data_IF_677443915973
#
_entry.id   IF_677443915973
#
_cell.length_a   1.000
_cell.length_b   1.000
_cell.length_c   1.000
_cell.angle_alpha   90.00
_cell.angle_beta   90.00
_cell.angle_gamma   90.00
#
_symmetry.space_group_name_H-M   'P 1'
#
loop_
_entity.id
_entity.type
_entity.pdbx_description
1 polymer ?
#
# COMPACT_ATOMS: atom_id res chain seq x y z
N UNK A 1 -3.02 -43.03 10.79
CA UNK A 1 -3.31 -43.24 12.42
C UNK A 1 -3.73 -44.61 12.66
N UNK A 2 -3.48 -45.67 12.23
CA UNK A 2 -4.04 -47.39 12.37
C UNK A 2 -3.52 -48.09 13.30
N UNK A 3 -2.42 -47.75 13.61
CA UNK A 3 -1.94 -48.29 15.42
C UNK A 3 -2.47 -48.28 16.45
N UNK A 4 -2.15 -46.55 16.57
CA UNK A 4 -2.89 -45.78 18.19
C UNK A 4 -4.40 -46.37 18.20
N UNK A 5 -5.08 -45.97 17.17
CA UNK A 5 -6.81 -45.91 17.34
C UNK A 5 -7.14 -47.43 16.82
N UNK A 6 -6.79 -48.39 15.68
CA UNK A 6 -7.46 -49.30 15.37
C UNK A 6 -6.80 -50.76 16.35
N UNK A 7 -5.19 -50.31 16.71
CA UNK A 7 -5.00 -51.25 17.50
C UNK A 7 -4.47 -52.69 16.74
N UNK A 8 -4.45 -52.29 15.57
CA UNK A 8 -4.17 -53.53 14.57
C UNK A 8 -2.73 -53.15 13.97
N UNK A 9 -1.71 -54.85 14.08
CA UNK A 9 -0.70 -54.44 13.26
C UNK A 9 -0.74 -54.82 11.50
N UNK A 10 -0.34 -53.84 10.91
CA UNK A 10 -0.40 -54.40 9.50
C UNK A 10 0.60 -53.43 8.86
N UNK A 11 1.43 -53.89 8.81
CA UNK A 11 3.42 -53.55 7.98
C UNK A 11 3.02 -53.44 6.38
N UNK A 12 2.28 -54.23 5.91
CA UNK A 12 1.84 -54.16 4.45
C UNK A 12 1.35 -53.44 4.15
N UNK A 13 0.22 -52.71 4.81
CA UNK A 13 -0.55 -51.32 4.50
C UNK A 13 -0.04 -50.04 4.30
N UNK A 14 1.19 -50.05 4.44
CA UNK A 14 2.18 -48.80 4.69
C UNK A 14 3.22 -49.36 4.22
N UNK A 15 3.38 -48.10 2.65
CA UNK A 15 4.83 -47.91 2.05
C UNK A 15 5.76 -46.55 1.96
N UNK A 16 6.34 -46.44 2.75
CA UNK A 16 7.04 -44.66 2.46
C UNK A 16 7.75 -44.81 1.37
N UNK A 17 8.00 -43.49 1.08
CA UNK A 17 9.04 -42.71 0.05
C UNK A 17 10.13 -42.22 1.06
N UNK A 18 11.21 -42.22 0.16
CA UNK A 18 13.00 -41.99 0.15
C UNK A 18 12.97 -40.58 0.30
N UNK A 19 13.55 -39.45 0.55
CA UNK A 19 13.51 -38.30 0.07
C UNK A 19 14.97 -38.20 -0.60
N UNK A 20 16.50 -39.15 0.00
CA UNK A 20 17.38 -38.81 -0.42
C UNK A 20 17.96 -38.90 -1.96
N UNK A 21 18.38 -38.05 -2.85
CA UNK A 21 18.08 -38.20 -4.28
C UNK A 21 17.37 -37.54 -4.80
N UNK A 22 15.70 -37.55 -4.22
CA UNK A 22 14.97 -36.85 -4.73
C UNK A 22 15.07 -35.46 -4.95
N UNK A 23 14.30 -34.97 -6.12
CA UNK A 23 14.30 -33.63 -6.07
C UNK A 23 13.15 -32.68 -5.75
N UNK A 24 13.34 -31.42 -4.40
CA UNK A 24 12.69 -30.79 -4.29
C UNK A 24 12.19 -29.65 -5.28
N UNK A 25 11.09 -29.42 -5.61
CA UNK A 25 10.68 -28.03 -6.42
C UNK A 25 9.96 -26.97 -5.43
N UNK A 26 10.95 -25.65 -5.24
CA UNK A 26 10.54 -24.33 -4.01
C UNK A 26 9.59 -23.81 -5.34
N UNK A 27 8.11 -23.42 -5.21
CA UNK A 27 8.08 -22.35 -5.61
C UNK A 27 7.65 -21.25 -4.33
N UNK A 28 8.59 -19.86 -4.79
CA UNK A 28 8.96 -18.96 -4.24
C UNK A 28 9.87 -19.62 -3.01
N UNK A 29 11.24 -18.45 -3.64
CA UNK A 29 12.32 -18.51 -2.75
C UNK A 29 13.04 -17.07 -2.28
N UNK A 30 11.66 -16.87 -1.60
CA UNK A 30 12.18 -16.02 0.16
C UNK A 30 12.29 -16.47 1.24
N UNK A 31 12.02 -15.62 2.28
CA UNK A 31 12.87 -16.18 3.21
C UNK A 31 12.36 -17.60 4.01
N UNK A 32 10.82 -18.59 3.92
CA UNK A 32 11.11 -19.48 4.71
C UNK A 32 11.01 -20.51 3.33
N UNK A 33 11.20 -20.08 2.04
CA UNK A 33 11.28 -21.29 1.02
C UNK A 33 13.41 -21.51 1.05
N UNK A 34 14.22 -20.37 1.56
CA UNK A 34 14.73 -20.17 1.66
C UNK A 34 15.74 -21.53 2.75
N UNK A 35 14.88 -21.10 3.83
CA UNK A 35 14.75 -22.21 4.73
C UNK A 35 14.77 -23.58 4.53
N UNK A 36 13.52 -23.78 4.16
CA UNK A 36 13.65 -25.39 3.63
C UNK A 36 14.01 -25.68 2.85
N UNK A 37 14.77 -25.02 1.51
CA UNK A 37 15.89 -25.72 0.63
C UNK A 37 16.79 -26.04 1.87
N UNK A 38 17.05 -25.16 2.78
CA UNK A 38 18.30 -25.21 3.54
C UNK A 38 18.04 -26.91 4.07
N UNK A 39 17.35 -27.16 4.64
CA UNK A 39 16.76 -27.60 5.55
C UNK A 39 16.34 -29.56 4.95
N UNK A 40 15.81 -28.87 3.46
CA UNK A 40 15.81 -30.04 2.05
C UNK A 40 17.07 -30.44 2.17
N UNK A 41 18.64 -30.11 1.85
CA UNK A 41 19.84 -30.49 1.61
C UNK A 41 20.43 -31.29 3.12
N UNK A 42 19.53 -31.17 3.57
CA UNK A 42 20.12 -32.13 5.11
C UNK A 42 19.78 -33.68 4.67
N UNK A 43 18.48 -33.60 3.62
CA UNK A 43 17.84 -35.00 3.50
C UNK A 43 18.65 -35.69 2.35
N UNK A 44 19.94 -34.82 1.45
CA UNK A 44 20.06 -35.05 0.57
C UNK A 44 19.74 -34.89 -0.62
N UNK A 45 18.15 -33.87 -0.97
CA UNK A 45 17.77 -33.70 -2.08
C UNK A 45 18.42 -32.75 -2.95
N UNK A 46 17.85 -32.53 -4.31
CA UNK A 46 18.16 -31.70 -5.49
C UNK A 46 17.21 -30.39 -5.10
N UNK A 47 17.33 -29.29 -5.08
CA UNK A 47 16.50 -28.26 -4.79
C UNK A 47 16.81 -27.84 -6.04
N UNK A 48 15.60 -27.50 -6.97
CA UNK A 48 14.81 -26.64 -7.93
C UNK A 48 13.75 -25.15 -7.33
N UNK A 49 13.81 -24.75 -7.67
CA UNK A 49 13.18 -23.11 -7.12
C UNK A 49 12.47 -22.39 -8.30
N UNK A 50 11.76 -21.86 -8.23
CA UNK A 50 10.90 -21.13 -9.15
C UNK A 50 10.56 -19.51 -8.61
N UNK A 51 11.29 -18.22 -8.53
CA UNK A 51 10.85 -17.52 -8.43
C UNK A 51 11.48 -16.37 -9.38
N UNK A 52 10.31 -15.08 -9.84
CA UNK A 52 10.82 -14.29 -10.39
C UNK A 52 11.49 -12.99 -10.29
N UNK A 53 11.59 -13.10 -8.48
CA UNK A 53 12.65 -11.69 -8.33
C UNK A 53 13.86 -12.61 -7.44
N UNK A 54 14.44 -13.39 -7.48
CA UNK A 54 15.35 -13.91 -7.50
C UNK A 54 16.49 -14.02 -8.47
N UNK A 55 17.89 -13.46 -8.04
CA UNK A 55 18.92 -13.74 -9.32
C UNK A 55 19.37 -15.25 -9.23
N UNK A 56 19.46 -15.20 -10.65
CA UNK A 56 20.38 -17.00 -10.67
C UNK A 56 21.26 -17.02 -9.57
N UNK A 57 22.07 -16.29 -10.12
CA UNK A 57 23.48 -15.94 -8.99
C UNK A 57 23.75 -16.02 -7.09
N UNK A 58 22.42 -15.68 -6.83
CA UNK A 58 21.90 -15.53 -5.60
C UNK A 58 21.92 -16.70 -5.16
N UNK A 59 20.88 -17.61 -5.94
CA UNK A 59 19.94 -19.05 -5.57
C UNK A 59 20.81 -20.05 -5.90
N UNK A 60 22.65 -19.73 -6.88
CA UNK A 60 23.42 -20.88 -7.31
C UNK A 60 24.47 -20.86 -5.80
N UNK A 61 24.67 -19.75 -5.09
CA UNK A 61 25.31 -19.72 -3.71
C UNK A 61 24.88 -20.12 -2.72
N UNK A 62 23.53 -20.68 -2.93
CA UNK A 62 22.45 -21.11 -1.91
C UNK A 62 22.05 -22.68 -2.63
N UNK A 63 23.29 -22.90 -3.54
CA UNK A 63 23.02 -24.09 -4.01
C UNK A 63 21.69 -24.95 -4.19
N UNK A 64 21.39 -24.14 -5.00
CA UNK A 64 19.72 -23.96 -5.64
C UNK A 64 19.62 -23.54 -6.99
N UNK A 65 19.26 -24.11 -7.97
CA UNK A 65 19.07 -24.17 -9.20
C UNK A 65 17.73 -23.54 -9.30
N UNK A 66 18.17 -22.24 -10.49
CA UNK A 66 17.11 -21.75 -10.80
C UNK A 66 15.46 -21.88 -11.93
N UNK A 67 14.86 -22.46 -11.85
CA UNK A 67 14.37 -22.94 -13.11
C UNK A 67 12.72 -22.34 -13.63
N UNK A 68 12.40 -22.51 -14.97
CA UNK A 68 10.94 -21.95 -15.66
C UNK A 68 10.02 -22.46 -14.61
N UNK A 69 8.60 -22.09 -14.23
CA UNK A 69 7.59 -23.26 -13.15
C UNK A 69 7.05 -24.54 -14.09
N UNK A 70 7.19 -24.41 -15.81
CA UNK A 70 6.77 -25.60 -16.24
C UNK A 70 7.90 -26.67 -15.97
N UNK A 71 9.23 -26.46 -16.29
CA UNK A 71 10.25 -26.99 -15.80
C UNK A 71 10.75 -27.49 -14.93
N UNK A 72 10.58 -26.39 -13.59
CA UNK A 72 10.25 -27.56 -12.05
C UNK A 72 9.37 -28.38 -11.67
N UNK A 73 7.61 -27.82 -12.54
CA UNK A 73 6.45 -29.25 -12.03
C UNK A 73 6.92 -30.45 -13.35
N UNK A 74 7.74 -30.37 -14.25
CA UNK A 74 8.51 -31.72 -14.65
C UNK A 74 9.55 -32.28 -14.20
N UNK A 75 10.72 -31.95 -13.16
CA UNK A 75 11.50 -32.45 -12.71
C UNK A 75 11.38 -32.43 -11.18
N UNK A 76 10.34 -32.26 -10.57
CA UNK A 76 10.11 -32.62 -8.99
C UNK A 76 9.32 -33.38 -8.74
N UNK A 77 10.35 -33.81 -7.60
CA UNK A 77 9.09 -35.52 -7.17
C UNK A 77 8.77 -35.38 -5.73
N UNK A 78 8.96 -33.94 -5.55
CA UNK A 78 8.31 -32.71 -4.34
C UNK A 78 7.76 -31.44 -4.30
N UNK A 79 6.98 -31.22 -4.46
CA UNK A 79 6.77 -29.42 -4.14
C UNK A 79 6.59 -28.95 -3.31
N UNK A 80 7.09 -27.88 -2.70
CA UNK A 80 6.66 -27.08 -1.65
C UNK A 80 6.29 -25.66 -2.14
N UNK A 81 5.14 -24.91 -1.95
CA UNK A 81 4.75 -23.82 -2.26
C UNK A 81 5.06 -22.78 -0.80
N UNK A 82 5.84 -21.31 -1.42
CA UNK A 82 6.16 -20.65 -0.21
C UNK A 82 6.19 -18.90 -0.72
N UNK A 83 5.16 -18.83 -1.71
CA UNK A 83 4.48 -17.85 -2.21
C UNK A 83 3.46 -16.57 -1.70
N UNK A 84 3.56 -15.58 -1.84
CA UNK A 84 2.08 -14.72 -1.29
C UNK A 84 1.53 -15.05 -2.58
N UNK A 85 -0.17 -15.03 -2.38
CA UNK A 85 -1.10 -15.47 -3.06
C UNK A 85 -1.31 -14.22 -3.92
N UNK A 86 -1.07 -14.47 -5.61
CA UNK A 86 -1.00 -13.02 -6.28
C UNK A 86 -2.42 -13.31 -7.01
N UNK A 87 -3.23 -12.12 -7.02
CA UNK A 87 -4.70 -12.55 -7.45
C UNK A 87 -5.33 -13.28 -8.97
N UNK A 88 -6.30 -13.74 -8.63
CA UNK A 88 -6.88 -13.76 -10.12
C UNK A 88 -7.27 -15.71 -10.28
N UNK A 89 -5.99 -16.21 -10.32
CA UNK A 89 -5.59 -17.87 -10.32
C UNK A 89 -5.42 -18.74 -9.48
N UNK A 90 -5.25 -19.65 -9.33
CA UNK A 90 -4.76 -20.71 -8.63
C UNK A 90 -3.28 -20.39 -9.39
N UNK A 91 -1.76 -20.81 -8.68
CA UNK A 91 -0.79 -21.20 -9.15
C UNK A 91 -0.82 -22.57 -9.76
N UNK A 92 -1.27 -23.75 -9.31
CA UNK A 92 -1.46 -25.21 -9.51
C UNK A 92 -2.89 -25.77 -9.30
N UNK A 93 -2.91 -25.63 -10.95
CA UNK A 93 -4.57 -25.89 -11.57
C UNK A 93 -4.18 -27.24 -12.06
N UNK A 94 -5.72 -27.42 -12.71
CA UNK A 94 -5.69 -28.33 -13.55
C UNK A 94 -4.61 -28.94 -14.95
N UNK A 95 -3.94 -27.68 -15.45
CA UNK A 95 -2.74 -27.26 -16.62
C UNK A 95 -1.87 -27.43 -15.76
N UNK A 96 -1.05 -27.18 -14.68
CA UNK A 96 0.25 -27.64 -13.84
C UNK A 96 -0.33 -28.78 -13.60
N UNK A 97 -1.13 -29.42 -13.01
CA UNK A 97 -1.31 -30.87 -12.53
C UNK A 97 -0.90 -31.97 -13.99
N UNK A 98 -1.17 -31.37 -14.84
CA UNK A 98 -0.83 -32.61 -15.87
C UNK A 98 0.63 -32.49 -15.94
N UNK A 99 1.59 -31.83 -16.09
CA UNK A 99 2.46 -30.98 -16.42
C UNK A 99 3.52 -32.02 -15.36
N UNK A 100 3.19 -32.38 -13.82
CA UNK A 100 3.92 -32.68 -12.55
C UNK A 100 4.40 -34.42 -12.93
N UNK A 101 5.62 -34.76 -12.69
CA UNK A 101 5.62 -36.09 -12.22
C UNK A 101 4.46 -36.85 -11.61
N UNK A 102 4.05 -38.19 -12.48
CA UNK A 102 2.89 -39.12 -11.51
C UNK A 102 3.86 -39.85 -10.18
N UNK A 103 3.01 -39.43 -9.62
CA UNK A 103 3.51 -39.93 -8.05
C UNK A 103 4.15 -38.52 -7.22
N UNK A 104 4.12 -37.89 -7.81
CA UNK A 104 4.62 -36.71 -7.00
C UNK A 104 3.72 -35.94 -5.67
N UNK A 105 4.78 -35.09 -4.57
CA UNK A 105 4.07 -34.61 -3.77
C UNK A 105 3.60 -33.52 -3.38
N UNK A 106 2.67 -32.98 -2.83
CA UNK A 106 2.57 -31.08 -2.87
C UNK A 106 2.70 -30.95 -1.45
N UNK A 107 3.16 -30.36 -0.90
CA UNK A 107 3.26 -29.10 0.13
C UNK A 107 2.57 -27.71 0.04
N UNK A 108 1.45 -27.48 0.91
CA UNK A 108 1.32 -25.93 1.02
C UNK A 108 1.10 -25.68 2.03
N UNK A 109 1.98 -25.31 3.00
CA UNK A 109 2.00 -24.16 4.51
C UNK A 109 2.14 -22.71 3.98
N UNK A 110 1.59 -22.40 3.04
CA UNK A 110 1.78 -20.86 2.46
C UNK A 110 0.94 -20.11 2.58
N UNK A 111 -0.06 -20.11 1.88
CA UNK A 111 -1.58 -19.38 1.69
C UNK A 111 -2.30 -20.39 0.64
N UNK A 112 -3.79 -19.87 1.31
CA UNK A 112 -4.91 -20.29 0.71
C UNK A 112 -5.18 -20.16 -0.31
N UNK A 113 -5.68 -20.87 -1.37
CA UNK A 113 -6.11 -20.98 -2.89
C UNK A 113 -4.60 -20.94 -3.84
N UNK A 114 -3.62 -21.28 -3.69
CA UNK A 114 -2.05 -21.00 -3.65
C UNK A 114 -2.92 -22.48 -5.21
N UNK A 115 -3.49 -23.28 -4.90
CA UNK A 115 -4.10 -24.96 -5.52
C UNK A 115 -4.90 -24.19 -5.81
N UNK A 116 -5.13 -25.09 -6.72
CA UNK A 116 -7.10 -25.34 -6.60
C UNK A 116 -7.84 -26.52 -6.25
N UNK A 117 -8.20 -26.94 -5.44
CA UNK A 117 -8.74 -27.86 -4.28
C UNK A 117 -9.68 -28.54 -5.12
N UNK A 118 -10.09 -28.56 -5.70
CA UNK A 118 -10.92 -29.67 -6.72
C UNK A 118 -10.07 -30.57 -7.83
N UNK A 119 -9.17 -29.43 -8.04
CA UNK A 119 -8.18 -30.12 -8.86
C UNK A 119 -7.13 -31.20 -8.46
N UNK A 120 -6.58 -30.60 -7.10
CA UNK A 120 -5.97 -31.65 -6.73
C UNK A 120 -6.80 -32.76 -6.44
N UNK A 121 -8.03 -32.75 -5.77
CA UNK A 121 -8.45 -34.10 -5.25
C UNK A 121 -8.51 -35.04 -6.46
N UNK A 122 -9.01 -34.48 -8.15
CA UNK A 122 -9.15 -35.17 -9.30
C UNK A 122 -7.50 -35.51 -9.49
N UNK A 123 -6.65 -34.73 -9.46
CA UNK A 123 -5.06 -35.30 -9.63
C UNK A 123 -4.80 -36.83 -8.45
N UNK A 124 -5.47 -36.39 -7.36
CA UNK A 124 -4.91 -37.84 -6.59
C UNK A 124 -6.31 -38.49 -7.02
N UNK A 125 -7.37 -38.80 -7.42
CA UNK A 125 -7.92 -39.79 -7.49
C UNK A 125 -7.66 -40.24 -9.13
N UNK A 126 -7.12 -39.48 -9.68
CA UNK A 126 -6.17 -40.11 -11.10
C UNK A 126 -4.56 -40.18 -11.03
N UNK A 127 -4.75 -40.70 -9.86
CA UNK A 127 -2.98 -40.86 -9.61
C UNK A 127 -1.49 -40.83 -9.85
N UNK A 128 -2.15 -39.03 -10.35
CA UNK A 128 -1.04 -38.24 -10.81
C UNK A 128 -0.49 -38.16 -9.49
N UNK A 129 -0.84 -37.34 -8.44
CA UNK A 129 -0.23 -36.91 -6.91
C UNK A 129 -0.65 -38.02 -6.44
N UNK A 130 0.43 -38.28 -5.86
CA UNK A 130 0.64 -39.44 -4.65
C UNK A 130 0.10 -39.35 -3.56
N UNK A 131 0.55 -37.35 -3.07
CA UNK A 131 0.14 -37.43 -1.43
C UNK A 131 0.19 -35.70 -1.85
N UNK A 132 -0.50 -35.25 -0.94
CA UNK A 132 -0.55 -33.86 -0.78
C UNK A 132 -0.82 -33.54 1.27
N UNK A 133 0.05 -32.41 1.37
CA UNK A 133 -0.44 -31.69 2.80
C UNK A 133 -0.64 -30.66 2.55
N UNK A 134 -1.73 -29.72 3.43
CA UNK A 134 -2.27 -28.66 3.46
C UNK A 134 -2.54 -27.93 4.80
N UNK A 135 -1.65 -26.89 4.80
CA UNK A 135 -1.65 -26.39 6.65
C UNK A 135 -2.82 -25.08 6.24
N UNK A 136 -2.79 -24.60 4.99
CA UNK A 136 -4.51 -23.42 4.37
C UNK A 136 -4.68 -23.84 2.95
N UNK A 137 -5.89 -22.87 3.59
CA UNK A 137 -7.00 -23.22 2.38
C UNK A 137 -7.52 -21.55 1.89
N UNK A 138 -8.51 -22.49 0.76
CA UNK A 138 -9.09 -21.35 0.04
C UNK A 138 -9.84 -19.99 0.80
N UNK A 139 -10.75 -21.33 1.62
CA UNK A 139 -11.66 -20.75 2.87
C UNK A 139 -11.58 -21.21 3.88
N UNK A 140 -11.59 -19.89 4.75
CA UNK A 140 -10.83 -20.70 6.19
C UNK A 140 -11.73 -19.60 7.37
N UNK A 141 -12.36 -20.25 8.07
CA UNK A 141 -11.83 -21.92 8.89
C UNK A 141 -12.88 -23.04 7.31
N UNK A 142 -11.61 -24.24 7.45
CA UNK A 142 -12.00 -25.36 6.59
C UNK A 142 -13.68 -26.15 6.79
N UNK A 143 -14.38 -25.73 6.14
CA UNK A 143 -15.53 -26.90 6.79
C UNK A 143 -15.61 -27.81 6.59
N UNK A 144 -16.40 -28.64 7.41
CA UNK A 144 -16.33 -30.25 8.17
C UNK A 144 -17.01 -31.59 7.33
N UNK A 145 -17.42 -30.54 6.01
CA UNK A 145 -17.85 -31.12 5.14
C UNK A 145 -17.00 -31.10 3.82
N UNK A 146 -15.46 -30.08 3.69
CA UNK A 146 -15.07 -30.14 2.76
C UNK A 146 -14.34 -31.37 2.40
N UNK A 147 -14.46 -31.51 0.95
CA UNK A 147 -13.89 -32.86 0.04
C UNK A 147 -12.64 -32.89 0.28
N UNK A 148 -12.02 -32.18 0.64
CA UNK A 148 -10.17 -32.14 1.03
C UNK A 148 -10.15 -33.57 2.80
N UNK A 149 -10.92 -33.35 3.42
CA UNK A 149 -11.12 -33.99 4.48
C UNK A 149 -11.48 -35.69 4.03
N UNK A 150 -12.44 -35.93 3.23
CA UNK A 150 -12.88 -37.38 2.37
C UNK A 150 -11.64 -38.34 1.86
N UNK A 151 -10.56 -37.29 1.53
CA UNK A 151 -9.32 -37.68 0.52
C UNK A 151 -8.37 -38.09 1.96
N UNK A 152 -8.10 -39.65 1.92
CA UNK A 152 -6.94 -40.03 2.81
C UNK A 152 -5.58 -39.62 2.21
N UNK A 153 -5.44 -39.55 1.28
CA UNK A 153 -4.01 -39.15 0.51
C UNK A 153 -3.55 -37.57 1.02
N UNK A 154 -4.71 -36.77 1.22
CA UNK A 154 -4.76 -35.30 1.86
C UNK A 154 -4.31 -35.46 3.51
N UNK A 155 -3.12 -34.69 3.96
CA UNK A 155 -3.10 -34.39 4.89
C UNK A 155 -3.47 -32.94 5.29
N UNK A 156 -4.51 -32.58 6.54
CA UNK A 156 -4.88 -31.54 6.65
C UNK A 156 -4.88 -30.97 8.11
N UNK A 157 -4.07 -29.97 7.83
CA UNK A 157 -3.66 -29.53 9.28
C UNK A 157 -4.30 -27.67 9.30
N UNK A 158 -4.96 -27.15 10.72
CA UNK A 158 -5.79 -26.07 10.70
C UNK A 158 -4.95 -24.56 10.90
N UNK A 159 -4.07 -24.54 9.70
CA UNK A 159 -3.32 -23.15 9.81
C UNK A 159 -2.01 -23.05 10.87
N UNK A 160 -1.51 -23.99 11.00
CA UNK A 160 -0.30 -24.30 11.93
C UNK A 160 0.68 -23.71 12.04
N UNK A 161 1.13 -23.20 11.04
CA UNK A 161 2.46 -23.38 10.59
C UNK A 161 3.10 -22.18 11.39
N UNK A 162 2.47 -21.00 12.24
CA UNK A 162 3.11 -20.28 13.04
C UNK A 162 3.09 -20.35 14.39
N UNK A 163 1.97 -21.63 14.56
CA UNK A 163 1.70 -22.10 16.10
C UNK A 163 2.81 -22.66 16.95
N UNK A 164 3.54 -22.28 17.23
CA UNK A 164 4.85 -22.63 18.50
C UNK A 164 5.28 -21.74 19.14
N UNK A 165 5.50 -22.42 20.24
CA UNK A 165 5.58 -21.34 20.99
C UNK A 165 7.02 -20.45 21.10
N UNK A 166 8.41 -20.82 20.47
CA UNK A 166 9.46 -19.79 20.13
C UNK A 166 8.75 -18.75 19.24
N UNK A 167 7.98 -19.43 18.51
CA UNK A 167 6.73 -18.36 17.06
C UNK A 167 6.76 -17.18 17.77
N UNK A 168 5.64 -17.83 18.63
CA UNK A 168 4.91 -16.57 19.89
C UNK A 168 5.70 -15.56 20.19
N UNK A 169 6.71 -16.37 20.94
CA UNK A 169 7.86 -15.20 22.13
C UNK A 169 8.18 -14.57 20.98
N UNK A 170 8.82 -14.93 19.83
CA UNK A 170 9.52 -13.96 18.89
C UNK A 170 8.63 -12.69 18.50
N UNK A 171 7.41 -13.45 18.25
CA UNK A 171 6.17 -12.03 17.72
C UNK A 171 6.19 -11.37 19.22
N UNK A 172 6.17 -11.61 19.77
CA UNK A 172 5.41 -10.87 21.50
C UNK A 172 6.91 -10.12 21.87
N UNK A 173 8.14 -10.54 21.74
CA UNK A 173 9.67 -9.77 21.70
C UNK A 173 8.94 -8.49 20.61
N UNK A 174 9.31 -9.34 19.48
CA UNK A 174 9.39 -7.91 17.94
C UNK A 174 7.74 -6.70 18.34
N UNK A 175 6.96 -7.51 19.09
CA UNK A 175 5.50 -5.82 18.91
C UNK A 175 5.86 -5.21 20.05
N UNK A 176 6.73 -6.08 21.45
CA UNK A 176 7.26 -5.53 22.29
C UNK A 176 8.29 -4.04 22.06
N UNK A 177 9.16 -4.59 21.32
CA UNK A 177 10.43 -3.83 21.04
C UNK A 177 9.82 -2.64 20.13
N UNK A 178 8.89 -3.13 19.11
CA UNK A 178 8.15 -1.85 18.42
C UNK A 178 7.50 -0.70 19.04
N UNK A 179 6.88 -0.64 19.81
CA UNK A 179 6.22 -0.31 20.88
C UNK A 179 7.17 0.68 21.88
N UNK A 180 8.15 0.39 22.18
CA UNK A 180 9.27 0.93 22.64
C UNK A 180 10.12 2.17 21.64
N UNK A 181 10.47 1.31 20.61
CA UNK A 181 10.63 2.06 19.58
C UNK A 181 9.77 3.51 19.54
N UNK A 182 8.88 3.01 19.08
CA UNK A 182 8.00 4.08 18.95
C UNK A 182 7.23 4.97 20.03
N UNK A 183 7.38 4.46 21.40
CA UNK A 183 6.57 5.08 22.50
C UNK A 183 7.74 5.93 23.24
N UNK A 184 9.16 5.72 23.16
CA UNK A 184 9.99 6.19 23.74
C UNK A 184 11.21 7.12 22.68
N UNK A 185 11.05 6.88 21.43
CA UNK A 185 12.17 7.48 20.19
C UNK A 185 11.27 8.34 18.92
N UNK A 186 9.29 7.19 18.81
CA UNK A 186 9.20 7.79 17.89
C UNK A 186 9.28 7.42 16.70
N UNK A 187 10.43 6.51 16.86
CA UNK A 187 10.94 5.43 15.41
C UNK A 187 9.84 4.89 15.23
N UNK A 188 9.47 4.58 14.10
CA UNK A 188 8.57 3.63 13.29
C UNK A 188 9.00 2.45 12.33
N UNK A 189 8.40 1.32 12.72
CA UNK A 189 9.21 0.44 11.84
C UNK A 189 8.12 -1.20 12.16
N UNK A 190 7.83 -1.24 10.75
CA UNK A 190 7.42 -2.14 10.21
C UNK A 190 5.93 -2.23 10.24
N UNK A 191 5.81 -0.71 10.89
CA UNK A 191 3.85 -0.29 10.37
C UNK A 191 3.08 -0.49 9.03
N UNK A 192 1.85 -1.19 8.93
CA UNK A 192 1.38 -1.59 7.93
C UNK A 192 0.88 -0.59 6.99
N UNK A 193 1.03 1.08 7.98
CA UNK A 193 0.64 2.00 7.19
C UNK A 193 1.11 3.07 7.19
N UNK A 194 2.90 3.20 7.58
CA UNK A 194 3.95 3.84 7.33
C UNK A 194 5.01 3.32 6.62
N UNK A 195 5.98 3.55 5.55
CA UNK A 195 7.39 3.47 6.02
C UNK A 195 8.11 3.57 6.90
N UNK A 196 9.05 2.63 7.03
CA UNK A 196 9.67 2.59 8.39
C UNK A 196 10.64 3.91 8.45
N UNK A 197 10.96 4.93 9.33
CA UNK A 197 11.43 5.87 9.95
C UNK A 197 12.16 6.24 11.28
N UNK A 198 13.18 6.35 11.08
CA UNK A 198 14.10 7.02 12.13
C UNK A 198 13.16 8.10 13.18
N UNK A 199 13.77 8.34 14.31
CA UNK A 199 13.72 9.45 15.06
C UNK A 199 14.06 10.72 14.76
N UNK A 200 15.28 11.08 14.16
CA UNK A 200 16.04 12.04 13.51
C UNK A 200 15.30 12.65 12.57
N UNK A 201 15.12 11.50 11.34
CA UNK A 201 14.60 12.03 10.07
C UNK A 201 13.54 12.40 10.75
N UNK A 202 11.98 11.40 10.64
CA UNK A 202 10.93 11.88 11.24
C UNK A 202 10.41 13.46 11.99
N UNK A 203 11.61 13.53 12.90
CA UNK A 203 11.38 15.12 14.12
C UNK A 203 11.86 15.94 12.51
N UNK A 204 12.90 15.90 11.31
CA UNK A 204 13.11 16.64 10.19
C UNK A 204 11.69 16.94 9.61
N UNK A 205 11.17 16.33 9.20
CA UNK A 205 10.35 15.73 7.99
C UNK A 205 8.93 15.93 8.21
N UNK A 206 8.53 15.66 9.59
CA UNK A 206 6.69 15.80 10.11
C UNK A 206 6.41 16.62 9.45
N UNK A 207 6.59 18.85 10.16
CA UNK A 207 6.07 19.38 9.56
C UNK A 207 5.78 19.21 7.69
N UNK A 208 6.72 19.04 7.25
CA UNK A 208 6.72 18.76 5.76
C UNK A 208 5.42 17.34 5.38
N UNK A 209 5.35 16.24 6.27
CA UNK A 209 4.48 15.40 5.96
C UNK A 209 3.03 15.89 5.74
N UNK A 210 3.08 16.82 7.36
CA UNK A 210 1.21 17.17 7.57
C UNK A 210 1.17 18.17 6.27
N UNK A 211 1.95 19.21 6.26
CA UNK A 211 2.08 20.15 4.80
C UNK A 211 1.50 19.26 3.52
N UNK A 212 2.28 18.73 3.01
CA UNK A 212 2.11 17.81 2.02
C UNK A 212 0.67 16.51 2.32
N UNK A 213 0.69 16.13 3.01
CA UNK A 213 -0.67 15.46 3.48
C UNK A 213 -2.32 16.72 2.84
N UNK A 214 -2.31 17.76 3.53
CA UNK A 214 -2.73 19.21 3.58
C UNK A 214 -3.17 19.54 1.94
N UNK A 215 -1.83 20.24 1.44
CA UNK A 215 -2.00 19.95 -0.24
C UNK A 215 -2.55 19.40 -0.89
N UNK A 216 -2.32 18.12 -0.42
CA UNK A 216 -2.79 16.95 -1.36
C UNK A 216 -4.20 17.14 -1.36
N UNK A 217 -4.70 17.01 0.01
CA UNK A 217 -6.58 17.37 0.30
C UNK A 217 -7.00 18.21 -0.20
N UNK A 218 -6.47 19.67 -0.23
CA UNK A 218 -6.93 20.84 -0.51
C UNK A 218 -6.66 20.42 -2.16
N UNK A 219 -6.13 20.50 -2.99
CA UNK A 219 -6.05 20.20 -4.47
C UNK A 219 -7.27 19.25 -4.95
N UNK A 220 -7.05 18.01 -4.53
CA UNK A 220 -8.11 17.11 -4.45
C UNK A 220 -9.93 17.41 -4.33
N UNK A 221 -9.79 17.87 -3.64
CA UNK A 221 -11.32 18.92 -3.57
C UNK A 221 -11.33 19.92 -4.78
N UNK A 222 -10.36 20.36 -5.30
CA UNK A 222 -10.59 21.40 -6.41
C UNK A 222 -10.29 20.95 -8.01
N UNK A 223 -10.50 19.43 -7.97
CA UNK A 223 -10.11 18.63 -9.66
C UNK A 223 -11.79 18.39 -10.00
N UNK A 224 -11.86 18.63 -11.28
CA UNK A 224 -13.14 18.25 -11.93
C UNK A 224 -12.45 17.10 -13.12
N UNK A 225 -12.58 15.70 -12.57
CA UNK A 225 -12.28 14.12 -13.54
C UNK A 225 -10.88 13.73 -12.65
N UNK A 226 -10.68 12.78 -13.07
CA UNK A 226 -9.41 11.56 -12.90
C UNK A 226 -7.99 12.42 -13.40
N UNK A 227 -7.73 12.18 -11.90
CA UNK A 227 -6.04 12.68 -12.09
C UNK A 227 -5.27 11.58 -13.23
N UNK A 228 -4.15 12.46 -14.19
CA UNK A 228 -3.40 11.79 -15.17
C UNK A 228 -2.41 11.85 -14.67
N UNK A 229 -1.51 13.06 -13.81
CA UNK A 229 -0.02 13.45 -13.53
C UNK A 229 -0.25 14.01 -12.61
N UNK A 230 0.83 13.65 -11.41
CA UNK A 230 1.17 14.53 -10.41
C UNK A 230 2.57 15.38 -10.25
N UNK A 231 3.14 15.82 -10.16
CA UNK A 231 4.78 16.55 -9.93
C UNK A 231 4.84 17.02 -8.34
N UNK A 232 5.71 16.54 -7.87
CA UNK A 232 6.11 17.17 -6.40
C UNK A 232 7.56 17.59 -6.39
N UNK A 233 7.69 19.12 -6.28
CA UNK A 233 8.68 19.84 -6.44
C UNK A 233 9.17 20.51 -5.16
N UNK A 234 9.76 20.17 -4.94
CA UNK A 234 11.03 20.20 -3.21
C UNK A 234 11.68 21.39 -3.62
N UNK A 235 11.78 23.01 -2.95
CA UNK A 235 12.84 23.68 -3.21
C UNK A 235 13.06 24.15 -1.69
N UNK A 236 14.46 24.81 -1.65
CA UNK A 236 15.56 24.94 -0.47
C UNK A 236 15.86 23.99 0.57
N UNK A 237 15.28 24.45 1.69
CA UNK A 237 15.88 23.19 2.55
C UNK A 237 15.35 21.67 2.36
N UNK A 238 14.51 21.74 2.68
CA UNK A 238 13.52 20.10 2.51
C UNK A 238 13.84 19.96 1.34
N UNK A 239 14.55 20.19 -0.04
CA UNK A 239 15.43 19.22 -1.32
C UNK A 239 16.20 18.30 -0.25
N UNK A 240 17.27 19.05 0.47
CA UNK A 240 17.87 17.68 1.13
C UNK A 240 17.91 16.98 2.04
N UNK A 241 16.46 16.95 2.30
CA UNK A 241 15.69 15.88 3.46
C UNK A 241 15.77 14.77 2.52
N UNK A 242 15.14 13.63 3.05
CA UNK A 242 14.32 12.29 2.56
C UNK A 242 13.16 12.69 2.21
N UNK A 243 13.17 13.08 0.73
CA UNK A 243 11.65 13.21 0.51
C UNK A 243 10.15 12.60 0.18
N UNK A 244 10.86 11.36 0.17
CA UNK A 244 10.05 10.16 -0.33
C UNK A 244 8.72 10.26 0.35
N UNK A 245 9.04 10.02 1.50
CA UNK A 245 7.97 10.07 2.53
C UNK A 245 7.02 11.05 2.86
N UNK A 246 7.08 12.40 1.90
CA UNK A 246 6.84 13.40 1.73
C UNK A 246 5.54 13.38 0.18
N UNK A 247 6.45 12.80 -0.26
CA UNK A 247 6.04 12.55 -1.62
C UNK A 247 4.82 11.51 -1.73
N UNK A 248 5.17 10.94 -0.71
CA UNK A 248 3.59 9.48 -0.50
C UNK A 248 2.53 10.20 0.40
N UNK A 249 2.59 11.03 1.64
CA UNK A 249 2.12 12.13 2.08
C UNK A 249 1.00 12.79 1.35
N UNK A 250 1.53 13.17 -0.10
CA UNK A 250 0.56 13.61 -0.76
C UNK A 250 -0.20 13.15 -1.46
N UNK A 251 0.46 11.91 -1.91
CA UNK A 251 -0.19 11.40 -2.67
C UNK A 251 -1.42 10.57 -1.66
N UNK A 252 -1.48 10.19 -0.09
CA UNK A 252 -2.44 10.14 0.68
C UNK A 252 -3.68 10.93 0.58
N UNK A 253 -3.21 12.22 0.37
CA UNK A 253 -4.10 13.33 0.48
C UNK A 253 -4.38 13.63 -0.54
N UNK A 254 -3.94 13.25 -1.58
CA UNK A 254 -4.49 13.52 -3.31
C UNK A 254 -5.98 12.59 -3.21
N UNK A 255 -5.97 10.84 -2.94
CA UNK A 255 -6.45 9.82 -3.01
C UNK A 255 -7.34 9.90 -1.78
N UNK A 256 -7.22 10.18 -0.84
CA UNK A 256 -8.47 10.20 0.72
C UNK A 256 -9.90 10.40 0.23
N UNK A 257 -10.18 11.76 -0.80
CA UNK A 257 -11.90 11.92 -0.62
C UNK A 257 -11.95 10.91 -1.99
N UNK A 258 -11.34 9.63 -2.60
CA UNK A 258 -11.69 8.47 -4.08
C UNK A 258 -11.47 7.40 -3.32
N UNK A 259 -10.43 6.84 -2.61
CA UNK A 259 -9.70 5.62 -2.44
C UNK A 259 -10.23 5.81 -0.51
N UNK A 260 -11.25 4.38 -0.10
CA UNK A 260 -11.58 4.15 1.03
C UNK A 260 -10.35 3.16 1.96
N UNK A 261 -9.75 3.62 2.88
CA UNK A 261 -8.72 3.08 3.59
C UNK A 261 -7.30 3.48 2.70
N UNK A 262 -7.22 4.32 2.38
CA UNK A 262 -5.56 5.07 1.61
C UNK A 262 -4.67 5.30 2.96
N UNK A 263 -3.46 4.99 2.77
CA UNK A 263 -2.60 5.19 3.94
C UNK A 263 -0.98 5.36 3.50
N UNK A 264 -0.16 5.90 4.02
CA UNK A 264 0.84 5.83 3.24
C UNK A 264 1.77 4.47 2.52
N UNK A 265 1.61 3.22 2.70
CA UNK A 265 1.82 2.38 2.25
C UNK A 265 1.46 2.04 0.76
N UNK A 266 -0.22 2.15 1.00
CA UNK A 266 -0.72 1.81 -0.23
C UNK A 266 -1.15 3.07 -1.21
N UNK A 267 -0.76 4.12 -0.92
CA UNK A 267 -1.39 5.51 -1.76
C UNK A 267 -0.35 5.14 -3.20
N UNK A 268 1.24 4.86 -2.80
CA UNK A 268 2.04 4.88 -4.29
C UNK A 268 1.46 3.69 -4.98
N UNK A 269 1.03 2.28 -4.65
CA UNK A 269 0.76 1.17 -5.53
C UNK A 269 -0.57 1.65 -6.30
N UNK A 270 -1.46 2.38 -5.19
CA UNK A 270 -3.07 2.70 -6.01
C UNK A 270 -2.72 3.62 -6.98
N UNK A 271 -1.69 4.76 -7.26
CA UNK A 271 -1.60 5.62 -7.94
C UNK A 271 -0.88 4.96 -8.84
N UNK A 272 -0.32 4.10 -9.31
CA UNK A 272 0.55 3.28 -10.13
C UNK A 272 -0.47 2.03 -11.03
N UNK A 273 -1.32 1.67 -10.01
CA UNK A 273 -3.03 0.86 -10.60
C UNK A 273 -3.87 1.80 -11.23
N UNK A 274 -4.32 3.18 -11.05
CA UNK A 274 -4.77 4.09 -11.58
C UNK A 274 -4.33 4.81 -13.06
N UNK A 275 -2.82 4.40 -13.09
CA UNK A 275 -1.72 4.81 -14.39
C UNK A 275 -1.93 6.16 -13.85
N UNK A 276 -1.81 6.62 -12.87
CA UNK A 276 -0.88 8.02 -12.62
C UNK A 276 0.27 7.96 -12.17
N UNK A 277 0.92 8.98 -13.27
CA UNK A 277 2.41 9.55 -13.76
C UNK A 277 2.87 10.36 -12.21
N UNK A 278 3.57 9.96 -11.53
CA UNK A 278 4.27 10.64 -10.10
C UNK A 278 5.53 10.94 -10.37
N UNK A 279 5.61 12.59 -10.59
CA UNK A 279 7.24 12.92 -10.91
C UNK A 279 7.81 13.48 -9.51
N UNK A 280 9.13 13.61 -9.19
CA UNK A 280 9.55 13.67 -7.88
C UNK A 280 10.52 14.97 -8.44
N UNK A 281 10.70 16.23 -8.60
CA UNK A 281 11.49 16.94 -8.15
C UNK A 281 12.22 17.42 -7.06
N UNK A 282 13.82 18.08 -7.10
CA UNK A 282 14.43 18.87 -5.96
C UNK A 282 15.28 19.71 -6.48
N UNK A 283 15.25 21.16 -6.03
CA UNK A 283 15.87 22.30 -5.98
C UNK A 283 16.17 22.80 -5.04
N UNK A 284 17.50 23.18 -5.05
CA UNK A 284 17.83 23.90 -3.89
C UNK A 284 18.64 25.54 -3.74
N UNK A 285 17.83 25.65 -5.00
CA UNK A 285 17.64 27.11 -5.61
C UNK A 285 16.38 27.93 -4.18
N UNK A 286 16.76 28.86 -3.33
CA UNK A 286 15.71 29.45 -2.19
C UNK A 286 15.77 30.60 -2.84
N UNK A 287 13.96 30.54 -3.20
CA UNK A 287 13.34 32.15 -3.63
C UNK A 287 13.22 32.86 -2.79
N UNK A 288 11.36 32.91 -2.36
CA UNK A 288 10.90 33.82 -1.43
C UNK A 288 10.41 33.13 -0.47
N UNK A 289 11.01 31.91 0.04
CA UNK A 289 10.90 31.30 0.75
C UNK A 289 12.20 30.22 1.52
N UNK A 290 12.23 29.72 2.97
CA UNK A 290 13.12 28.91 2.75
C UNK A 290 12.94 27.26 2.50
N UNK A 291 11.96 27.11 2.48
CA UNK A 291 11.73 25.90 1.95
C UNK A 291 10.21 25.93 1.52
N UNK A 292 10.12 24.94 0.38
CA UNK A 292 8.59 25.28 -0.61
C UNK A 292 8.73 23.60 -0.91
N UNK A 293 6.99 23.06 -0.86
CA UNK A 293 6.91 21.74 -1.69
C UNK A 293 5.37 22.43 -2.56
N UNK A 294 6.09 22.45 -3.89
CA UNK A 294 5.20 22.79 -4.72
C UNK A 294 4.46 21.72 -5.20
N UNK A 295 3.16 21.33 -5.60
CA UNK A 295 2.41 20.44 -5.97
C UNK A 295 1.66 20.81 -7.26
N UNK A 296 1.79 20.13 -8.00
CA UNK A 296 1.10 20.50 -9.55
C UNK A 296 0.52 19.01 -10.00
N UNK A 297 -0.83 19.17 -10.56
CA UNK A 297 -1.68 18.18 -10.69
C UNK A 297 -2.79 18.61 -12.34
N UNK A 298 -2.57 17.07 -12.69
CA UNK A 298 -3.03 17.56 -13.84
C UNK A 298 -4.47 16.69 -14.54
N UNK A 299 -4.96 17.13 -14.71
CA UNK A 299 -6.64 15.86 -15.26
C UNK A 299 -6.38 16.47 -16.51
N UNK A 300 -7.42 15.91 -17.27
CA UNK A 300 -7.86 15.62 -18.65
C UNK A 300 -8.13 16.87 -19.45
N UNK A 301 -8.74 17.84 -18.88
CA UNK A 301 -9.35 19.55 -18.75
C UNK A 301 -8.27 20.38 -18.14
N UNK A 302 -7.99 20.41 -16.97
CA UNK A 302 -7.08 21.49 -16.05
C UNK A 302 -5.90 21.08 -15.49
N UNK A 303 -4.95 22.01 -15.27
CA UNK A 303 -3.81 21.86 -14.38
C UNK A 303 -3.79 22.76 -13.24
N UNK A 304 -3.58 22.15 -12.03
CA UNK A 304 -3.82 23.06 -10.89
C UNK A 304 -2.12 23.00 -10.20
N UNK A 305 -2.14 24.27 -9.36
CA UNK A 305 -1.19 24.12 -8.59
C UNK A 305 -1.10 24.68 -7.59
N UNK A 306 -0.28 24.24 -6.58
CA UNK A 306 -0.38 24.75 -5.35
C UNK A 306 1.08 24.23 -4.48
N UNK A 307 1.49 25.56 -3.89
CA UNK A 307 2.77 25.70 -3.73
C UNK A 307 2.43 26.33 -1.94
N UNK A 308 3.00 25.26 -1.04
CA UNK A 308 3.04 25.12 0.52
C UNK A 308 4.55 25.19 1.04
N UNK A 309 4.46 26.31 2.13
CA UNK A 309 6.28 26.42 2.85
C UNK A 309 5.37 26.73 4.07
N UNK A 310 6.08 26.40 5.43
CA UNK A 310 6.17 26.43 7.05
C UNK A 310 6.79 27.37 7.54
N UNK A 311 6.49 27.97 8.31
CA UNK A 311 7.15 29.49 9.03
C UNK A 311 6.85 29.23 10.51
N UNK A 312 8.37 29.92 10.87
CA UNK A 312 8.42 29.96 12.29
C UNK A 312 8.67 28.79 12.59
N UNK A 313 7.80 28.25 13.62
CA UNK A 313 7.28 27.16 14.99
C UNK A 313 6.89 25.94 14.33
N UNK A 314 6.48 26.02 12.72
CA UNK A 314 6.01 24.75 12.15
C UNK A 314 4.80 25.16 11.54
N UNK A 315 4.27 26.45 11.28
CA UNK A 315 3.01 26.96 10.90
C UNK A 315 2.60 26.96 9.48
N UNK A 316 2.01 25.74 8.81
CA UNK A 316 1.57 25.40 7.47
C UNK A 316 1.21 26.45 6.88
N UNK A 317 1.63 27.23 5.23
CA UNK A 317 0.95 27.77 4.65
C UNK A 317 1.06 27.90 3.33
N UNK A 318 0.02 28.01 2.41
CA UNK A 318 -0.35 28.36 1.27
C UNK A 318 0.52 29.33 0.70
N UNK A 319 1.31 29.43 0.27
CA UNK A 319 2.11 30.63 -0.56
C UNK A 319 1.52 31.18 -1.98
N UNK A 320 1.43 30.05 -2.93
CA UNK A 320 0.93 30.36 -4.16
C UNK A 320 -0.05 29.17 -4.40
N UNK A 321 -1.19 29.49 -5.35
CA UNK A 321 -1.98 28.89 -6.09
C UNK A 321 -2.34 29.57 -7.40
N UNK A 322 -2.38 28.64 -8.51
CA UNK A 322 -2.16 28.49 -9.67
C UNK A 322 -0.82 29.77 -10.24
N UNK A 323 -1.13 30.83 -10.50
CA UNK A 323 -0.65 31.59 -10.34
C UNK A 323 -0.74 33.07 -9.56
N UNK A 324 -0.89 33.00 -8.02
CA UNK A 324 -1.98 33.95 -7.16
C UNK A 324 -1.05 33.85 -5.99
N UNK A 325 0.01 34.59 -5.83
CA UNK A 325 0.32 34.70 -4.53
C UNK A 325 -0.06 35.42 -3.48
N UNK A 326 0.11 34.84 -2.46
CA UNK A 326 -0.01 34.80 -0.99
C UNK A 326 -0.19 34.22 0.31
N UNK A 327 0.03 34.49 1.12
CA UNK A 327 -0.31 34.19 2.59
C UNK A 327 -1.11 33.27 3.23
N UNK A 328 -1.77 32.33 2.95
CA UNK A 328 -2.86 31.67 3.82
C UNK A 328 -2.52 30.50 4.46
N UNK A 329 -3.05 30.48 5.71
CA UNK A 329 -3.30 29.98 6.72
C UNK A 329 -3.76 28.52 6.17
N UNK A 330 -3.34 27.29 6.56
CA UNK A 330 -4.15 25.85 6.22
C UNK A 330 -4.71 25.53 7.32
N UNK A 331 -5.95 25.70 7.29
CA UNK A 331 -7.04 25.38 8.16
C UNK A 331 -8.39 24.23 8.26
N UNK A 332 -8.55 23.78 9.31
CA UNK A 332 -9.63 22.92 9.43
C UNK A 332 -10.76 22.91 8.30
N UNK A 333 -11.90 24.34 8.12
CA UNK A 333 -12.58 24.64 7.16
C UNK A 333 -11.97 25.60 6.39
N UNK A 334 -11.98 25.88 5.15
CA UNK A 334 -11.94 26.97 4.00
C UNK A 334 -12.62 27.60 2.80
N UNK A 335 -12.68 28.38 2.40
CA UNK A 335 -12.99 28.97 1.76
C UNK A 335 -12.03 29.14 0.07
N UNK A 336 -12.28 28.74 -0.72
CA UNK A 336 -11.04 29.02 -1.99
C UNK A 336 -12.07 29.76 -2.98
N UNK A 337 -12.39 31.03 -3.33
CA UNK A 337 -13.37 31.59 -3.96
C UNK A 337 -12.03 32.18 -5.03
N UNK A 338 -12.56 32.61 -6.35
CA UNK A 338 -11.78 33.36 -7.37
C UNK A 338 -13.27 34.91 -8.00
N UNK A 339 -12.42 35.65 -7.80
CA UNK A 339 -13.36 36.47 -8.10
C UNK A 339 -12.76 37.74 -8.79
N UNK A 340 -13.81 38.64 -9.91
CA UNK A 340 -13.36 39.99 -10.73
C UNK A 340 -13.20 41.23 -9.47
N UNK A 341 -12.21 41.50 -9.44
CA UNK A 341 -11.12 42.49 -8.69
C UNK A 341 -11.96 43.93 -8.72
N UNK A 342 -13.01 43.79 -8.20
CA UNK A 342 -14.15 44.89 -8.23
C UNK A 342 -14.28 45.38 -7.01
N UNK A 343 -14.40 47.15 -6.63
CA UNK A 343 -15.05 47.57 -5.27
C UNK A 343 -16.53 46.65 -5.13
N UNK A 344 -16.00 45.90 -3.31
CA UNK A 344 -17.41 45.47 -2.79
C UNK A 344 -17.41 44.42 -2.61
N UNK A 345 -16.64 43.51 -3.52
CA UNK A 345 -16.75 42.05 -3.67
C UNK A 345 -16.17 41.47 -2.00
N UNK A 346 -15.76 42.03 -1.49
CA UNK A 346 -15.11 41.46 0.35
C UNK A 346 -16.27 41.68 0.86
N UNK A 347 -16.43 43.05 0.99
CA UNK A 347 -17.88 43.21 1.81
C UNK A 347 -19.15 42.42 1.33
N UNK A 348 -19.58 42.06 0.34
CA UNK A 348 -20.61 41.46 -0.39
C UNK A 348 -20.35 39.62 0.64
N UNK A 349 -18.88 39.44 0.29
CA UNK A 349 -18.74 37.93 0.85
C UNK A 349 -19.11 38.05 2.47
N UNK A 350 -18.63 38.69 2.98
CA UNK A 350 -18.50 39.08 4.29
C UNK A 350 -19.79 39.05 5.43
N UNK A 351 -21.16 39.72 3.86
CA UNK A 351 -22.39 40.05 4.63
C UNK A 351 -23.12 38.36 3.97
N UNK A 352 -23.19 37.65 3.31
CA UNK A 352 -23.48 36.54 3.19
C UNK A 352 -23.14 35.61 4.16
N UNK A 353 -21.60 35.40 4.84
CA UNK A 353 -20.96 34.60 5.55
C UNK A 353 -21.64 35.07 6.92
N UNK A 354 -21.80 36.33 7.16
CA UNK A 354 -22.45 36.62 8.67
C UNK A 354 -23.90 36.76 8.37
N UNK A 355 -25.12 36.68 7.22
CA UNK A 355 -26.21 35.83 7.56
C UNK A 355 -26.46 34.85 7.90
N UNK A 356 -25.41 34.01 7.23
CA UNK A 356 -24.93 32.14 7.80
C UNK A 356 -24.86 32.09 9.12
N UNK A 357 -24.29 33.12 9.59
CA UNK A 357 -23.64 33.13 10.91
C UNK A 357 -22.12 32.19 11.37
N UNK A 358 -21.40 32.69 10.05
CA UNK A 358 -20.29 31.83 9.97
C UNK A 358 -18.99 33.00 9.86
N UNK A 359 -18.22 32.97 11.12
CA UNK A 359 -17.23 33.75 11.15
C UNK A 359 -15.99 33.88 10.65
N UNK A 360 -15.10 34.76 10.08
CA UNK A 360 -14.17 34.83 9.42
C UNK A 360 -12.81 35.00 9.91
N UNK A 361 -12.07 33.83 10.87
CA UNK A 361 -10.83 33.55 11.24
C UNK A 361 -9.33 33.98 10.45
N UNK A 362 -10.13 34.15 9.00
CA UNK A 362 -8.73 34.66 8.21
C UNK A 362 -8.99 34.77 7.06
N UNK A 363 -8.43 35.80 6.01
CA UNK A 363 -8.61 36.17 4.97
C UNK A 363 -7.34 36.61 3.79
N UNK A 364 -7.23 35.89 2.88
CA UNK A 364 -6.09 36.15 2.33
C UNK A 364 -6.04 36.38 1.01
N UNK A 365 -6.02 37.54 0.11
CA UNK A 365 -6.25 38.04 -0.97
C UNK A 365 -4.48 37.75 -2.32
N UNK A 366 -4.80 37.69 -3.07
CA UNK A 366 -3.63 37.79 -4.22
C UNK A 366 -4.35 37.68 -5.25
N UNK A 367 -3.98 38.65 -6.15
CA UNK A 367 -4.37 39.46 -7.48
C UNK A 367 -2.87 39.54 -8.19
N UNK A 368 -2.89 39.32 -9.36
CA UNK A 368 -2.23 39.41 -10.16
C UNK A 368 -1.85 40.57 -11.44
N UNK A 369 -3.12 41.55 -11.19
CA UNK A 369 -3.16 42.79 -11.90
C UNK A 369 -4.42 43.76 -11.58
N UNK A 370 -4.19 45.11 -11.59
CA UNK A 370 -5.49 45.45 -11.15
C UNK A 370 -6.45 45.50 -11.62
N UNK A 371 -8.04 45.24 -11.32
CA UNK A 371 -8.91 45.10 -12.02
C UNK A 371 -8.97 43.78 -13.00
N UNK A 372 -8.47 42.83 -12.58
CA UNK A 372 -8.24 41.63 -13.42
C UNK A 372 -9.15 40.87 -12.52
N UNK A 373 -8.61 39.41 -12.45
CA UNK A 373 -9.10 38.64 -11.33
C UNK A 373 -8.45 38.08 -10.14
N UNK A 374 -8.76 38.34 -8.96
CA UNK A 374 -8.15 37.86 -7.91
C UNK A 374 -8.65 36.33 -7.29
N UNK A 375 -7.72 35.71 -6.39
CA UNK A 375 -8.37 34.52 -5.87
C UNK A 375 -8.02 35.17 -3.76
N UNK A 376 -9.01 34.58 -3.33
CA UNK A 376 -9.21 34.21 -1.90
C UNK A 376 -9.04 32.96 -1.35
N UNK A 377 -8.06 32.91 -0.18
CA UNK A 377 -8.68 32.33 0.89
C UNK A 377 -9.00 32.35 1.87
N UNK A 378 -10.38 31.67 2.60
CA UNK A 378 -10.82 32.34 3.82
C UNK A 378 -11.33 31.02 4.64
N UNK A 379 -10.56 31.68 5.79
CA UNK A 379 -10.84 30.74 7.32
C UNK A 379 -12.03 30.71 7.90
N UNK A 380 -12.68 29.74 8.17
CA UNK A 380 -13.88 30.22 8.27
C UNK A 380 -14.47 28.92 10.08
N UNK A 381 -14.81 29.47 10.89
CA UNK A 381 -14.93 28.82 11.97
C UNK A 381 -15.80 27.73 11.67
N UNK A 382 -16.66 27.06 10.95
CA UNK A 382 -17.47 26.42 10.63
C UNK A 382 -17.85 26.38 9.63
N UNK A 383 -18.17 24.52 9.04
CA UNK A 383 -18.52 23.99 7.52
C UNK A 383 -19.53 24.80 6.89
N UNK A 384 -19.60 25.57 5.73
CA UNK A 384 -20.62 26.02 5.19
C UNK A 384 -21.53 25.40 4.47
N UNK A 385 -23.15 25.51 4.80
CA UNK A 385 -24.31 24.60 4.60
C UNK A 385 -24.25 24.91 2.83
N UNK A 386 -24.90 23.97 2.29
CA UNK A 386 -25.30 24.15 1.02
C UNK A 386 -25.73 25.09 0.51
N UNK A 387 -26.93 25.99 1.13
CA UNK A 387 -27.69 27.31 0.92
C UNK A 387 -26.54 28.20 1.47
N UNK A 388 -25.48 28.59 2.01
CA UNK A 388 -24.60 29.05 2.38
C UNK A 388 -23.74 29.22 0.89
N UNK A 389 -23.23 27.90 0.41
CA UNK A 389 -22.29 28.20 -0.68
C UNK A 389 -23.45 27.99 -2.14
N UNK A 390 -24.62 28.34 -2.23
CA UNK A 390 -25.48 28.70 -3.17
C UNK A 390 -25.57 30.44 -2.75
N UNK A 391 -25.63 30.94 -2.06
CA UNK A 391 -25.92 32.42 -1.82
C UNK A 391 -24.39 32.74 -2.18
N UNK A 392 -23.10 32.46 -1.37
CA UNK A 392 -21.50 32.78 -2.53
C UNK A 392 -21.82 32.35 -3.53
N UNK A 393 -22.46 31.58 -4.62
CA UNK A 393 -22.01 31.41 -5.65
C UNK A 393 -22.82 32.25 -6.70
N UNK A 394 -24.00 33.01 -6.29
CA UNK A 394 -25.01 33.94 -6.61
C UNK A 394 -24.54 35.30 -6.38
N UNK A 395 -23.50 35.04 -5.36
CA UNK A 395 -22.71 37.03 -5.08
C UNK A 395 -22.20 37.52 -6.87
N UNK A 396 -22.33 38.79 -6.70
CA UNK A 396 -22.19 39.15 -8.26
C UNK A 396 -20.43 39.29 -8.13
N UNK A 397 -20.07 39.01 -9.15
CA UNK A 397 -18.34 39.11 -9.45
C UNK A 397 -17.72 37.48 -8.78
N UNK A 398 -18.44 36.94 -7.82
CA UNK A 398 -18.19 35.49 -7.45
C UNK A 398 -17.73 34.98 -8.65
N UNK A 399 -16.51 34.34 -9.22
CA UNK A 399 -16.55 33.10 -10.83
C UNK A 399 -16.43 31.60 -10.17
N UNK A 400 -15.73 31.07 -9.11
CA UNK A 400 -15.63 29.72 -8.33
C UNK A 400 -15.69 29.74 -7.11
N UNK A 401 -16.04 29.03 -5.91
CA UNK A 401 -16.22 28.81 -4.72
C UNK A 401 -16.21 27.50 -4.19
N UNK A 402 -15.31 26.87 -3.95
CA UNK A 402 -14.93 26.24 -3.30
C UNK A 402 -14.92 25.89 -1.86
N UNK A 403 -15.27 24.93 -1.30
CA UNK A 403 -15.18 24.70 0.34
C UNK A 403 -14.52 23.44 0.66
N UNK A 404 -13.13 23.59 0.73
CA UNK A 404 -11.92 22.73 1.07
C UNK A 404 -12.23 22.23 3.00
N UNK A 405 -12.14 20.99 3.16
CA UNK A 405 -11.78 20.13 4.88
C UNK A 405 -10.13 19.14 4.59
N UNK A 406 -9.68 19.84 5.65
CA UNK A 406 -8.02 18.91 5.88
C UNK A 406 -9.01 17.86 6.63
#
# INVERSE_FOLDING_TARGET
AALKKEKKWSPKAFMGVELYGKTLGIIGLGRIGTVVADRSKGFGMKILAYDPFISPEHAEKMGVETVELKELLRRSDYISLHTPKTGGKPLLGKEEFALVKPGIRIINCARGGLIDEDALIQAIKDKKVAQAALDVYSTEPLSPDSPLLDVDEIICTPHLGASTEEAQDKVAIAIADQMIDYLKYGSVRNAINMPSIDEETLKQIKPFLELGEDLGKTVSQLLEGPLTHIKVQYNGEVANLNVEPITISVLKGLLAGSVDGINMVNAPFIAKERGIEVEESKSNEIKDYTSTIQLQVKTKGRMRQLTGSIFGKGDPRIVLFDDYYFEAVLSKHMLILTNKDVPGVIGNLGNVLGKHHINIAGFSLGRLEEKGTAVSVVNIDSPPTNETLRDLRDTPNILEVHSIVL
#
